data_IF_692076547348
#
_entry.id   IF_692076547348
#
_cell.length_a   1.000
_cell.length_b   1.000
_cell.length_c   1.000
_cell.angle_alpha   90.00
_cell.angle_beta   90.00
_cell.angle_gamma   90.00
#
_symmetry.space_group_name_H-M   'P 1'
#
loop_
_entity.id
_entity.type
_entity.pdbx_description
1 polymer ?
#
# COMPACT_ATOMS: atom_id res chain seq x y z
N UNK A 1 -13.05 -24.57 7.00
CA UNK A 1 -14.06 -24.03 7.81
C UNK A 1 -13.50 -23.17 8.97
N UNK A 2 -13.80 -22.21 8.94
CA UNK A 2 -12.85 -20.99 9.91
C UNK A 2 -13.15 -22.14 11.41
N UNK A 3 -11.61 -22.06 12.08
CA UNK A 3 -11.61 -22.10 13.37
C UNK A 3 -12.64 -21.69 14.53
N UNK A 4 -13.47 -22.62 14.81
CA UNK A 4 -14.68 -21.93 15.58
C UNK A 4 -13.41 -22.23 17.33
N UNK A 5 -13.09 -20.56 17.29
CA UNK A 5 -12.74 -20.73 18.83
C UNK A 5 -13.37 -20.31 19.35
N UNK A 6 -13.42 -21.40 20.42
CA UNK A 6 -14.19 -21.31 21.73
C UNK A 6 -14.53 -20.00 22.33
N UNK A 7 -15.33 -19.80 22.71
CA UNK A 7 -15.34 -18.04 23.72
C UNK A 7 -14.40 -17.78 24.91
N UNK A 8 -13.96 -19.07 25.34
CA UNK A 8 -13.03 -19.14 26.31
C UNK A 8 -11.66 -18.59 25.70
N UNK A 9 -11.02 -19.44 24.38
CA UNK A 9 -10.04 -19.50 23.92
C UNK A 9 -9.83 -17.96 22.96
N UNK A 10 -11.03 -17.54 23.03
CA UNK A 10 -10.77 -16.02 22.14
C UNK A 10 -10.69 -15.14 23.21
N UNK A 11 -10.61 -15.34 24.53
CA UNK A 11 -10.35 -13.90 25.28
C UNK A 11 -8.85 -13.41 25.35
N UNK A 12 -9.07 -12.16 25.54
CA UNK A 12 -7.74 -10.95 25.26
C UNK A 12 -6.66 -11.67 26.71
N UNK A 13 -6.96 -12.37 27.52
CA UNK A 13 -6.33 -12.92 28.79
C UNK A 13 -5.51 -14.05 28.49
N UNK A 14 -6.51 -14.87 27.76
CA UNK A 14 -5.81 -16.17 27.05
C UNK A 14 -4.71 -15.97 25.82
N UNK A 15 -5.28 -15.32 25.05
CA UNK A 15 -4.64 -15.45 23.87
C UNK A 15 -3.46 -14.36 23.96
N UNK A 16 -3.42 -13.69 25.30
CA UNK A 16 -1.90 -12.85 25.59
C UNK A 16 -0.95 -13.54 25.96
N UNK A 17 -1.48 -14.98 26.85
CA UNK A 17 -0.67 -15.89 27.69
C UNK A 17 -0.15 -17.15 26.90
N UNK A 18 -1.00 -17.54 25.73
CA UNK A 18 -0.83 -18.63 25.05
C UNK A 18 -0.49 -18.04 23.39
N UNK A 19 -0.88 -17.53 22.76
CA UNK A 19 -0.24 -17.68 21.70
C UNK A 19 -0.85 -15.76 21.09
N UNK A 20 -0.47 -14.72 20.47
CA UNK A 20 -0.73 -13.78 19.80
C UNK A 20 -1.27 -13.47 18.72
N UNK A 21 -0.52 -14.23 17.82
CA UNK A 21 -0.81 -14.34 16.39
C UNK A 21 -2.53 -14.74 16.14
N UNK A 22 -2.37 -13.45 15.23
CA UNK A 22 -3.96 -13.03 14.63
C UNK A 22 -4.37 -14.25 13.73
N UNK A 23 -5.90 -14.54 13.79
CA UNK A 23 -6.17 -15.88 13.35
C UNK A 23 -6.56 -15.26 12.01
N UNK A 24 -6.62 -15.97 11.05
CA UNK A 24 -7.29 -15.42 9.83
C UNK A 24 -8.16 -16.35 9.58
N UNK A 25 -9.52 -15.60 8.76
CA UNK A 25 -10.49 -17.02 7.78
C UNK A 25 -9.66 -17.43 6.88
N UNK A 26 -9.59 -18.55 6.52
CA UNK A 26 -9.18 -19.14 5.13
C UNK A 26 -10.26 -18.70 4.34
N UNK A 27 -9.92 -18.40 3.13
CA UNK A 27 -10.71 -17.88 1.87
C UNK A 27 -9.97 -18.09 0.50
N UNK A 28 -9.72 -19.72 0.51
CA UNK A 28 -9.27 -19.83 -0.47
C UNK A 28 -9.29 -20.25 -2.16
N UNK A 29 -9.61 -18.95 -2.84
CA UNK A 29 -10.31 -18.42 -3.74
C UNK A 29 -9.15 -17.91 -4.95
N UNK A 30 -8.16 -17.88 -4.32
CA UNK A 30 -7.24 -16.91 -5.38
C UNK A 30 -6.33 -18.75 -5.37
N UNK A 31 -5.71 -18.43 -7.15
CA UNK A 31 -4.56 -20.02 -7.59
C UNK A 31 -3.31 -18.82 -7.30
N UNK A 32 -2.55 -19.89 -7.36
CA UNK A 32 -1.12 -19.71 -7.29
C UNK A 32 -0.26 -19.17 -8.95
N UNK A 33 -1.36 -19.69 -9.73
CA UNK A 33 -0.82 -18.93 -11.07
C UNK A 33 -1.49 -17.45 -11.29
N UNK A 34 -2.47 -17.29 -10.48
CA UNK A 34 -2.88 -15.62 -10.84
C UNK A 34 -2.03 -14.38 -10.32
N UNK A 35 -2.44 -13.24 -11.41
CA UNK A 35 -1.31 -12.32 -11.01
C UNK A 35 -1.78 -11.14 -9.84
N UNK A 36 -1.10 -10.40 -9.21
CA UNK A 36 -1.38 -9.53 -8.88
C UNK A 36 -0.54 -8.03 -8.91
N UNK A 37 -1.24 -7.47 -8.78
CA UNK A 37 -1.67 -5.64 -8.79
C UNK A 37 -1.28 -5.19 -7.50
N UNK A 38 -0.22 -4.50 -6.96
CA UNK A 38 0.14 -4.54 -5.81
C UNK A 38 0.75 -2.85 -5.81
N UNK A 39 0.56 -2.35 -4.93
CA UNK A 39 0.07 -0.67 -4.85
C UNK A 39 -0.09 -0.21 -2.82
N UNK A 40 1.51 0.32 -2.67
CA UNK A 40 1.58 0.96 -1.34
C UNK A 40 2.53 1.41 -0.61
N UNK A 41 2.84 1.88 0.45
CA UNK A 41 3.42 1.91 1.11
C UNK A 41 5.08 1.06 0.95
N UNK A 42 6.12 1.16 1.59
CA UNK A 42 7.24 0.03 1.81
C UNK A 42 6.35 -1.02 2.90
N UNK A 43 5.72 -1.18 3.19
CA UNK A 43 5.40 -2.52 3.96
C UNK A 43 4.35 -3.17 2.63
N UNK A 44 4.16 -2.61 1.60
CA UNK A 44 3.58 -3.56 0.17
C UNK A 44 5.07 -4.10 -0.11
N UNK A 45 5.43 -3.20 -0.53
CA UNK A 45 7.23 -3.72 -1.33
C UNK A 45 7.82 -5.45 -0.36
N UNK A 46 7.67 -5.82 0.83
CA UNK A 46 7.84 -6.79 1.84
C UNK A 46 6.61 -7.32 1.84
N UNK A 47 5.54 -7.09 1.39
CA UNK A 47 4.56 -8.21 0.74
C UNK A 47 4.69 -8.50 -0.61
N UNK A 48 4.64 -8.11 -1.73
CA UNK A 48 5.41 -8.24 -2.55
C UNK A 48 6.81 -9.23 -3.22
N UNK A 49 7.96 -8.77 -2.30
CA UNK A 49 9.06 -9.66 -2.12
C UNK A 49 8.75 -10.64 -1.82
N UNK A 50 7.76 -10.92 -0.75
CA UNK A 50 7.42 -12.35 0.08
C UNK A 50 6.99 -13.10 -1.12
N UNK A 51 5.68 -12.83 -1.71
CA UNK A 51 5.06 -13.36 -2.77
C UNK A 51 5.54 -13.61 -4.42
N UNK A 52 6.59 -12.47 -4.39
CA UNK A 52 7.67 -13.26 -5.42
C UNK A 52 8.53 -14.23 -4.71
N UNK A 53 8.75 -15.34 -3.89
CA UNK A 53 9.66 -15.80 -3.17
C UNK A 53 8.39 -16.75 -3.26
N UNK A 54 7.30 -16.79 -3.04
CA UNK A 54 6.14 -18.29 -2.56
C UNK A 54 5.77 -18.45 -4.17
N UNK A 55 5.82 -17.78 -4.65
CA UNK A 55 4.84 -17.65 -6.37
C UNK A 55 6.10 -17.62 -7.17
N UNK A 56 6.86 -17.28 -7.03
CA UNK A 56 7.79 -17.01 -8.44
C UNK A 56 7.89 -15.93 -9.00
N UNK A 57 8.64 -15.09 -9.95
CA UNK A 57 8.86 -14.29 -10.45
C UNK A 57 7.53 -14.13 -11.72
N UNK A 58 7.27 -13.01 -11.64
CA UNK A 58 6.47 -12.33 -12.80
C UNK A 58 4.87 -12.61 -12.05
N UNK A 59 4.38 -13.07 -10.97
CA UNK A 59 3.06 -13.20 -10.88
C UNK A 59 2.75 -11.78 -9.62
N UNK A 60 3.94 -11.01 -9.29
CA UNK A 60 3.60 -9.60 -8.74
C UNK A 60 3.97 -8.79 -9.89
N UNK A 61 3.04 -7.67 -10.00
CA UNK A 61 3.02 -6.14 -11.26
C UNK A 61 2.87 -4.79 -10.11
N UNK A 62 3.22 -4.31 -10.61
CA UNK A 62 4.31 -3.85 -11.66
C UNK A 62 5.22 -4.19 -11.73
N UNK A 63 5.99 -4.23 -12.52
CA UNK A 63 7.79 -4.67 -13.21
C UNK A 63 8.32 -3.18 -13.78
N UNK A 64 8.86 -2.36 -12.59
CA UNK A 64 9.22 -0.53 -12.52
C UNK A 64 10.54 -1.57 -13.28
N UNK A 65 11.06 -2.12 -13.32
CA UNK A 65 12.60 -2.30 -13.82
C UNK A 65 12.59 -2.21 -15.48
N UNK A 66 11.45 -2.37 -16.27
CA UNK A 66 11.06 -1.88 -17.65
C UNK A 66 11.37 0.10 -17.81
N UNK A 67 11.42 0.19 -16.65
CA UNK A 67 11.72 1.89 -17.10
C UNK A 67 12.88 2.10 -17.33
N UNK A 68 12.93 2.70 -18.57
CA UNK A 68 14.24 3.12 -18.72
C UNK A 68 14.59 4.37 -18.82
N UNK A 69 15.62 5.09 -18.34
CA UNK A 69 15.91 6.39 -18.31
C UNK A 69 17.58 6.97 -17.85
N UNK A 70 17.84 8.23 -18.19
CA UNK A 70 19.33 8.14 -17.66
C UNK A 70 19.48 8.65 -16.39
N UNK A 71 19.76 8.17 -15.78
CA UNK A 71 20.37 8.23 -14.05
C UNK A 71 21.24 9.39 -14.03
N UNK A 72 21.83 10.32 -14.65
CA UNK A 72 22.34 11.77 -15.21
C UNK A 72 20.98 12.81 -14.75
N UNK A 73 20.21 12.85 -15.73
CA UNK A 73 19.12 13.59 -15.90
C UNK A 73 17.54 13.56 -15.14
N UNK A 74 17.75 12.46 -14.67
CA UNK A 74 16.19 11.55 -13.82
C UNK A 74 16.22 11.09 -12.72
N UNK A 75 15.43 10.85 -11.98
CA UNK A 75 15.38 10.37 -11.03
C UNK A 75 14.36 9.45 -10.62
N UNK A 76 14.04 8.15 -10.21
CA UNK A 76 12.44 7.52 -9.77
C UNK A 76 12.99 6.75 -8.58
N UNK A 77 12.10 7.37 -7.49
CA UNK A 77 12.07 6.35 -5.96
C UNK A 77 12.73 5.23 -6.06
N UNK A 78 13.92 5.59 -5.63
CA UNK A 78 15.59 4.44 -5.49
C UNK A 78 14.96 3.43 -6.80
N UNK A 79 14.64 3.63 -8.03
CA UNK A 79 14.83 2.60 -9.11
C UNK A 79 16.59 3.13 -9.54
N UNK A 80 17.24 1.82 -10.40
CA UNK A 80 16.24 0.70 -10.36
C UNK A 80 16.94 -0.19 -8.98
N UNK A 81 17.38 0.39 -8.24
CA UNK A 81 17.66 -1.02 -6.91
C UNK A 81 16.59 -1.53 -6.04
N UNK A 82 15.04 -0.73 -6.65
CA UNK A 82 13.64 -1.06 -5.94
C UNK A 82 13.23 -1.37 -6.40
N UNK A 83 12.25 -2.29 -6.98
CA UNK A 83 11.28 -2.36 -7.72
C UNK A 83 10.09 -2.21 -7.04
N UNK A 84 9.89 -0.82 -7.00
CA UNK A 84 8.74 -0.50 -5.66
C UNK A 84 8.31 0.94 -6.01
N UNK A 85 7.28 1.72 -6.27
CA UNK A 85 7.10 2.79 -6.02
C UNK A 85 6.15 3.48 -4.90
N UNK A 86 6.25 4.29 -3.92
CA UNK A 86 5.95 3.63 -2.57
C UNK A 86 4.70 5.30 -2.73
N UNK A 87 3.16 4.62 -2.33
CA UNK A 87 1.88 5.34 -2.13
C UNK A 87 1.29 5.19 -0.75
N UNK A 88 1.52 5.85 -0.10
CA UNK A 88 0.77 6.14 1.63
C UNK A 88 -0.60 6.04 1.61
N UNK A 89 -1.43 6.66 0.71
CA UNK A 89 -2.45 7.25 1.32
C UNK A 89 -3.70 6.52 0.36
N UNK A 90 -4.94 6.63 0.49
CA UNK A 90 -6.05 6.19 -0.67
C UNK A 90 -6.26 6.67 -1.81
N UNK A 91 -6.20 8.11 -1.24
CA UNK A 91 -6.53 8.88 -2.81
C UNK A 91 -5.21 9.22 -4.07
N UNK A 92 -4.01 9.08 -3.20
CA UNK A 92 -2.87 8.68 -4.06
C UNK A 92 -2.95 7.37 -4.94
N UNK A 93 -3.22 6.18 -4.12
CA UNK A 93 -3.98 4.74 -4.76
C UNK A 93 -4.84 5.31 -5.81
N UNK A 94 -5.74 5.88 -5.42
CA UNK A 94 -7.20 5.81 -6.05
C UNK A 94 -6.74 6.70 -7.68
N UNK A 95 -5.83 7.95 -7.38
CA UNK A 95 -5.61 8.72 -8.13
C UNK A 95 -4.55 8.52 -9.54
N UNK A 96 -3.87 6.99 -9.22
CA UNK A 96 -2.88 6.25 -9.84
C UNK A 96 -4.36 5.59 -10.85
N UNK A 97 -5.21 4.56 -10.51
CA UNK A 97 -6.08 4.07 -10.90
C UNK A 97 -6.86 5.02 -12.19
N UNK A 98 -7.04 6.14 -11.53
CA UNK A 98 -7.88 7.09 -12.65
C UNK A 98 -6.83 7.39 -13.56
N UNK A 99 -5.39 8.07 -13.22
CA UNK A 99 -4.43 7.87 -14.47
C UNK A 99 -4.03 6.57 -15.76
N UNK A 100 -4.24 5.14 -14.92
CA UNK A 100 -4.20 4.11 -15.35
C UNK A 100 -5.51 4.06 -16.22
N UNK A 101 -6.85 4.26 -16.16
CA UNK A 101 -8.02 4.20 -16.82
C UNK A 101 -7.99 5.65 -17.79
N UNK A 102 -7.18 6.15 -17.92
CA UNK A 102 -7.64 7.64 -18.68
C UNK A 102 -8.30 8.64 -18.45
N UNK A 103 -8.52 8.31 -17.14
CA UNK A 103 -9.51 9.71 -16.20
C UNK A 103 -9.57 10.40 -16.14
N UNK A 104 -7.99 10.46 -15.91
CA UNK A 104 -7.48 12.00 -15.39
C UNK A 104 -5.80 11.61 -15.86
N UNK A 105 -4.96 13.09 -15.98
CA UNK A 105 -3.46 13.09 -16.18
C UNK A 105 -3.21 14.59 -15.45
N UNK A 106 -1.88 14.22 -15.02
CA UNK A 106 -1.14 15.60 -14.85
C UNK A 106 -0.82 16.57 -16.40
N UNK A 107 -1.12 17.57 -15.75
CA UNK A 107 -0.88 18.83 -16.73
C UNK A 107 0.65 19.57 -16.45
N UNK A 108 1.31 20.10 -17.46
CA UNK A 108 2.54 20.52 -17.10
C UNK A 108 2.98 21.60 -16.07
N UNK A 109 2.03 22.28 -15.96
CA UNK A 109 1.64 23.62 -14.66
C UNK A 109 1.42 22.90 -13.41
N UNK A 110 1.27 21.28 -13.09
CA UNK A 110 1.07 20.42 -12.08
C UNK A 110 2.35 20.64 -11.07
N UNK A 111 3.43 19.93 -11.99
CA UNK A 111 5.25 19.83 -11.48
C UNK A 111 5.77 21.02 -10.83
N UNK A 112 6.02 20.46 -9.64
CA UNK A 112 6.99 21.42 -9.16
C UNK A 112 8.56 22.12 -9.00
N UNK A 113 8.83 23.08 -9.65
CA UNK A 113 9.79 23.35 -9.63
C UNK A 113 10.88 23.36 -8.33
N UNK A 114 12.27 22.50 -8.73
CA UNK A 114 12.97 21.90 -7.67
C UNK A 114 14.11 22.81 -8.08
N UNK A 115 14.51 23.95 -7.69
CA UNK A 115 15.79 24.62 -8.42
C UNK A 115 15.74 24.98 -9.95
N UNK A 116 16.76 23.88 -10.73
CA UNK A 116 17.07 23.82 -12.06
C UNK A 116 16.48 22.31 -12.59
N UNK A 117 15.38 21.82 -11.32
CA UNK A 117 14.99 20.33 -11.98
C UNK A 117 13.22 20.72 -11.57
N UNK A 118 13.06 19.72 -12.12
CA UNK A 118 11.44 19.54 -11.87
C UNK A 118 11.07 18.44 -11.47
N UNK A 119 9.67 18.06 -10.66
CA UNK A 119 9.23 16.98 -9.99
C UNK A 119 8.11 17.06 -9.74
N UNK A 120 7.31 15.72 -10.32
CA UNK A 120 6.00 15.11 -10.24
C UNK A 120 5.74 14.69 -8.93
N UNK A 121 4.25 16.32 -8.82
CA UNK A 121 3.75 15.85 -7.60
C UNK A 121 3.03 14.41 -7.15
N UNK A 122 2.78 14.23 -8.26
CA UNK A 122 2.04 12.64 -8.16
C UNK A 122 2.58 11.50 -7.78
N UNK A 123 3.88 11.25 -8.08
CA UNK A 123 4.65 10.13 -7.89
C UNK A 123 6.01 10.61 -7.21
N UNK A 124 6.14 9.33 -6.26
CA UNK A 124 6.95 9.89 -5.22
C UNK A 124 8.37 9.96 -5.87
N UNK A 125 9.16 11.11 -5.54
CA UNK A 125 11.15 10.96 -6.07
C UNK A 125 11.03 11.04 -7.63
N UNK A 126 9.93 11.42 -8.18
CA UNK A 126 10.03 11.20 -9.60
C UNK A 126 10.50 12.96 -10.11
N UNK A 127 11.62 12.90 -10.38
CA UNK A 127 12.30 14.03 -10.86
C UNK A 127 13.37 14.22 -12.44
N UNK A 128 13.32 14.94 -12.98
CA UNK A 128 14.10 15.23 -14.53
C UNK A 128 14.22 16.71 -14.84
N UNK A 129 15.67 16.81 -15.48
CA UNK A 129 16.27 18.25 -15.67
C UNK A 129 15.10 19.39 -16.48
N UNK A 130 14.08 18.69 -17.19
CA UNK A 130 13.36 19.11 -17.95
C UNK A 130 11.66 18.76 -17.78
N UNK A 131 10.73 19.86 -17.99
CA UNK A 131 9.41 19.08 -17.87
C UNK A 131 9.02 18.02 -19.01
N UNK A 132 9.75 18.27 -20.26
CA UNK A 132 9.39 17.30 -21.17
C UNK A 132 10.22 15.79 -20.99
N UNK A 133 11.63 16.11 -20.44
CA UNK A 133 11.41 14.80 -19.74
C UNK A 133 10.98 14.20 -18.54
N UNK A 134 10.39 15.21 -17.51
CA UNK A 134 9.34 14.32 -16.49
C UNK A 134 8.22 14.01 -17.48
N UNK A 135 7.88 14.70 -18.36
CA UNK A 135 6.69 13.83 -18.88
C UNK A 135 6.83 12.67 -19.58
N UNK A 136 8.20 12.57 -20.37
CA UNK A 136 8.57 11.36 -20.69
C UNK A 136 8.10 9.74 -19.97
N UNK A 137 9.07 9.86 -18.51
CA UNK A 137 9.34 9.30 -17.46
C UNK A 137 8.28 8.79 -17.02
N UNK A 138 7.27 10.08 -16.90
CA UNK A 138 6.02 9.65 -16.75
C UNK A 138 5.19 8.53 -17.40
N UNK A 139 5.21 9.45 -18.54
CA UNK A 139 4.48 8.16 -20.03
C UNK A 139 4.76 6.55 -19.61
N UNK A 140 6.15 6.70 -19.63
CA UNK A 140 7.14 5.24 -19.54
C UNK A 140 6.31 4.55 -18.00
N UNK A 141 6.21 5.15 -17.11
CA UNK A 141 5.80 4.66 -16.00
C UNK A 141 3.85 4.22 -15.90
N UNK A 142 3.11 5.12 -16.96
CA UNK A 142 2.16 4.65 -17.35
C UNK A 142 1.51 3.98 -18.08
N UNK A 143 2.37 3.45 -18.75
CA UNK A 143 2.42 2.35 -19.64
C UNK A 143 2.54 0.97 -19.04
N UNK A 144 3.97 1.04 -17.83
CA UNK A 144 4.22 -0.35 -17.11
C UNK A 144 3.21 -0.35 -16.13
N UNK A 145 2.11 0.81 -15.40
CA UNK A 145 1.06 0.74 -14.69
C UNK A 145 -0.33 0.21 -15.60
N UNK A 146 -0.72 0.57 -16.57
CA UNK A 146 -1.37 0.11 -17.64
C UNK A 146 -1.29 -1.28 -17.92
N UNK A 147 -0.31 -1.54 -18.34
CA UNK A 147 -0.25 -3.12 -18.18
C UNK A 147 -0.11 -4.01 -17.35
N UNK A 148 0.13 -3.43 -16.64
CA UNK A 148 0.23 -4.28 -15.11
C UNK A 148 -0.66 -4.57 -14.60
N UNK A 149 -1.96 -3.27 -14.64
CA UNK A 149 -3.61 -3.57 -14.13
C UNK A 149 -4.26 -4.51 -15.12
N UNK A 150 -3.44 -4.31 -16.38
CA UNK A 150 -4.40 -5.34 -17.38
C UNK A 150 -4.34 -6.72 -17.57
N UNK A 151 -2.75 -6.98 -16.69
CA UNK A 151 -3.00 -8.31 -16.77
C UNK A 151 -3.10 -9.06 -15.31
N UNK A 152 -3.42 -8.19 -14.48
CA UNK A 152 -3.19 -8.35 -12.98
C UNK A 152 -5.15 -9.04 -12.74
N UNK A 153 -5.22 -10.29 -12.08
CA UNK A 153 -6.75 -10.84 -11.34
C UNK A 153 -6.86 -10.15 -10.52
N UNK A 154 -6.21 -9.61 -9.39
CA UNK A 154 -5.97 -9.23 -7.84
C UNK A 154 -5.41 -7.99 -7.45
N UNK A 155 -5.95 -7.36 -6.61
CA UNK A 155 -4.98 -6.31 -6.17
C UNK A 155 -5.10 -6.64 -4.97
N UNK A 156 -3.76 -5.73 -3.91
CA UNK A 156 -3.17 -6.04 -3.19
C UNK A 156 -2.54 -4.02 -2.62
N UNK A 157 -3.80 -3.40 -1.66
CA UNK A 157 -2.81 -1.84 -1.34
C UNK A 157 -2.73 -2.13 0.01
N UNK A 158 -1.76 -1.66 0.16
CA UNK A 158 -0.96 -0.98 1.67
C UNK A 158 -1.38 0.40 1.97
N UNK A 159 -2.25 0.64 2.94
CA UNK A 159 -2.98 2.21 3.60
C UNK A 159 -2.13 2.74 4.74
N UNK A 160 -1.10 3.58 4.64
CA UNK A 160 -0.60 4.15 5.99
C UNK A 160 -0.86 5.02 6.63
N UNK A 161 -1.25 6.68 5.65
CA UNK A 161 -1.42 7.52 6.57
C UNK A 161 -2.65 8.28 6.15
N UNK A 162 -3.25 9.07 6.93
CA UNK A 162 -4.26 10.07 6.63
C UNK A 162 -4.01 11.50 6.36
N UNK A 163 -2.74 11.80 6.69
CA UNK A 163 -2.27 12.94 6.11
C UNK A 163 -1.84 12.92 4.78
N UNK A 164 -2.64 14.24 4.23
CA UNK A 164 -2.17 14.51 2.82
C UNK A 164 -2.00 15.39 2.36
N UNK A 165 -1.71 16.07 1.17
CA UNK A 165 -1.01 17.39 0.74
C UNK A 165 -1.96 17.62 -0.63
N UNK A 166 -2.92 18.19 -0.98
CA UNK A 166 -3.77 18.73 -2.05
C UNK A 166 -2.45 20.40 -2.66
N UNK A 167 -2.21 19.69 -3.99
CA UNK A 167 -1.62 20.75 -5.03
C UNK A 167 -2.57 21.57 -5.35
N UNK A 168 -2.25 23.27 -4.99
CA UNK A 168 -2.97 24.04 -5.65
C UNK A 168 -3.10 24.31 -7.17
N UNK A 169 -2.64 23.31 -8.07
CA UNK A 169 -2.67 23.56 -9.46
C UNK A 169 -4.00 22.72 -10.26
N UNK A 170 -4.03 21.58 -9.41
CA UNK A 170 -5.22 20.77 -9.81
C UNK A 170 -6.01 20.11 -8.62
N UNK A 171 -5.86 20.39 -7.80
CA UNK A 171 -6.85 20.15 -6.72
C UNK A 171 -6.75 18.47 -5.95
N UNK A 172 -5.36 17.95 -6.90
CA UNK A 172 -5.24 16.38 -6.85
C UNK A 172 -4.10 16.61 -5.00
N UNK A 173 -4.17 15.61 -5.00
CA UNK A 173 -3.69 15.02 -3.48
C UNK A 173 -1.92 14.22 -4.52
N UNK A 174 -0.87 15.17 -3.16
CA UNK A 174 0.64 15.05 -3.82
C UNK A 174 1.14 13.19 -3.34
N UNK A 175 1.81 12.36 -3.56
CA UNK A 175 1.76 11.04 -3.21
C UNK A 175 2.77 11.45 -2.33
N UNK A 176 3.45 12.53 -1.78
CA UNK A 176 4.25 12.58 -0.83
C UNK A 176 4.22 13.73 -0.35
N UNK A 177 5.10 13.82 0.79
CA UNK A 177 4.96 14.97 1.86
C UNK A 177 5.82 16.75 1.04
N UNK A 178 5.59 17.93 1.30
CA UNK A 178 6.03 18.89 0.47
C UNK A 178 7.57 18.50 1.31
N UNK A 179 8.68 19.18 0.50
CA UNK A 179 9.86 19.13 0.69
C UNK A 179 10.69 17.42 1.29
N UNK A 180 9.96 16.74 0.62
CA UNK A 180 10.58 15.10 1.17
C UNK A 180 12.27 15.31 0.29
N UNK A 181 13.06 14.67 1.12
CA UNK A 181 14.34 14.12 0.14
C UNK A 181 14.74 15.40 -0.88
N UNK A 182 14.73 17.30 -0.10
CA UNK A 182 14.85 17.57 -0.57
C UNK A 182 14.06 18.90 -1.59
N UNK A 183 12.78 17.57 -2.21
CA UNK A 183 11.98 17.77 -3.17
C UNK A 183 11.09 19.17 -2.86
N UNK A 184 10.54 19.65 -3.56
CA UNK A 184 9.50 20.74 -3.67
C UNK A 184 7.96 20.72 -3.03
N UNK A 185 7.32 21.43 -3.83
CA UNK A 185 6.03 21.24 -3.31
C UNK A 185 5.31 22.20 -2.36
N UNK A 186 6.34 22.84 -1.15
CA UNK A 186 6.23 23.62 0.51
C UNK A 186 4.66 24.92 -0.08
N UNK A 187 5.13 25.71 -1.15
CA UNK A 187 4.45 26.81 -1.36
C UNK A 187 3.13 26.06 -2.09
N UNK A 188 3.20 24.73 -2.96
CA UNK A 188 2.12 24.58 -4.11
C UNK A 188 1.53 23.44 -3.31
N UNK A 189 1.07 23.51 -1.99
CA UNK A 189 0.34 22.60 -1.41
C UNK A 189 -0.05 22.89 0.16
N UNK A 190 -1.23 21.96 0.00
CA UNK A 190 -2.32 22.31 1.54
C UNK A 190 -1.89 21.52 2.35
N UNK A 191 -1.77 21.13 3.89
CA UNK A 191 -2.16 20.14 4.45
C UNK A 191 -3.36 19.77 4.50
N UNK A 192 -3.91 18.47 4.81
CA UNK A 192 -5.41 18.03 5.15
C UNK A 192 -5.18 16.99 5.76
N UNK A 193 -6.01 16.70 6.85
CA UNK A 193 -6.06 15.27 7.82
C UNK A 193 -7.26 14.78 7.27
N UNK A 194 -7.64 13.65 6.06
CA UNK A 194 -8.55 13.38 5.31
C UNK A 194 -9.13 12.73 6.60
N UNK A 195 -10.45 13.03 6.69
CA UNK A 195 -11.71 12.25 7.54
C UNK A 195 -12.04 10.64 6.99
N UNK A 196 -12.80 10.21 8.02
CA UNK A 196 -12.67 8.63 7.78
C UNK A 196 -13.92 9.13 6.21
N UNK A 197 -14.97 9.70 6.37
CA UNK A 197 -15.93 9.39 5.12
C UNK A 197 -15.02 9.52 4.12
N UNK A 198 -14.09 10.71 4.16
CA UNK A 198 -13.28 11.14 2.83
C UNK A 198 -12.15 9.60 2.28
N UNK A 199 -11.43 9.18 3.21
CA UNK A 199 -11.14 7.85 3.00
C UNK A 199 -11.85 6.58 2.60
N UNK A 200 -12.96 6.73 3.12
CA UNK A 200 -13.94 5.59 2.94
C UNK A 200 -14.65 5.80 1.55
N UNK A 201 -15.04 6.97 0.87
CA UNK A 201 -15.34 7.53 -0.33
C UNK A 201 -14.53 7.10 -1.36
N UNK A 202 -12.82 7.53 -1.19
CA UNK A 202 -11.78 7.22 -1.93
C UNK A 202 -11.49 5.61 -1.85
N UNK A 203 -11.80 4.86 -0.89
CA UNK A 203 -11.45 3.48 -0.98
C UNK A 203 -12.74 2.32 -1.88
N UNK A 204 -13.97 3.34 -1.72
CA UNK A 204 -15.27 3.09 -2.41
C UNK A 204 -15.04 2.89 -3.95
N UNK A 205 -14.55 3.97 -4.32
CA UNK A 205 -14.26 4.58 -5.72
C UNK A 205 -13.18 3.66 -6.01
N UNK A 206 -12.45 3.77 -5.51
CA UNK A 206 -11.45 3.07 -5.79
C UNK A 206 -11.64 1.37 -6.59
N UNK A 207 -12.57 1.51 -5.62
CA UNK A 207 -13.12 -0.50 -5.77
C UNK A 207 -13.90 -0.43 -6.83
N UNK A 208 -14.93 0.26 -6.85
CA UNK A 208 -16.05 0.16 -8.09
C UNK A 208 -14.83 0.54 -9.11
N UNK A 209 -14.16 1.29 -9.45
CA UNK A 209 -13.66 1.43 -10.63
C UNK A 209 -11.98 0.63 -10.99
N UNK A 210 -12.07 -0.29 -10.31
CA UNK A 210 -11.19 -1.48 -10.67
C UNK A 210 -12.47 -2.81 -11.08
N UNK A 211 -13.55 -3.14 -9.99
CA UNK A 211 -14.57 -3.91 -10.34
C UNK A 211 -15.15 -3.74 -11.87
N UNK A 212 -15.44 -2.11 -12.31
CA UNK A 212 -15.60 -2.07 -13.46
C UNK A 212 -14.95 -2.23 -14.94
N UNK A 213 -13.56 -2.89 -14.89
CA UNK A 213 -12.52 -3.63 -15.67
C UNK A 213 -12.89 -4.79 -15.16
N UNK A 214 -12.28 -5.51 -13.96
CA UNK A 214 -12.33 -6.33 -13.46
C UNK A 214 -13.39 -7.02 -12.83
N UNK A 215 -14.92 -7.14 -13.20
CA UNK A 215 -15.58 -7.81 -11.98
C UNK A 215 -15.56 -9.29 -11.40
N UNK A 216 -14.15 -9.55 -11.56
CA UNK A 216 -14.36 -10.99 -10.71
C UNK A 216 -12.87 -10.69 -9.96
N UNK A 217 -12.27 -9.57 -9.52
CA UNK A 217 -11.01 -9.21 -8.65
C UNK A 217 -11.33 -8.99 -7.73
N UNK A 218 -10.42 -9.94 -6.75
CA UNK A 218 -10.18 -9.82 -5.30
C UNK A 218 -9.65 -8.62 -5.01
N UNK A 219 -9.63 -7.72 -4.27
CA UNK A 219 -9.13 -6.89 -3.91
C UNK A 219 -8.51 -6.68 -2.09
N UNK A 220 -7.08 -7.54 -1.66
CA UNK A 220 -6.67 -7.08 -0.78
C UNK A 220 -6.18 -5.92 0.11
N UNK A 221 -6.70 -5.97 1.08
CA UNK A 221 -6.62 -4.45 1.36
C UNK A 221 -6.19 -4.87 3.20
N UNK A 222 -5.17 -3.18 3.27
CA UNK A 222 -4.44 -3.90 4.80
C UNK A 222 -3.91 -2.28 5.17
N UNK A 223 -3.77 -2.42 6.26
CA UNK A 223 -2.97 -0.64 6.97
C UNK A 223 -1.92 -1.26 7.08
N UNK A 224 -0.87 -0.73 6.47
CA UNK A 224 0.42 -0.27 7.02
C UNK A 224 0.76 -0.49 8.36
N UNK A 225 1.83 -1.15 9.00
CA UNK A 225 1.65 -1.70 10.57
C UNK A 225 3.31 -0.64 10.67
N UNK A 226 3.81 0.20 9.89
CA UNK A 226 4.89 1.59 10.23
C UNK A 226 3.95 2.33 10.29
N UNK A 227 4.70 2.89 11.04
CA UNK A 227 4.66 4.06 11.89
C UNK A 227 4.64 5.45 11.12
N UNK A 228 4.14 6.47 11.69
CA UNK A 228 4.53 8.21 10.88
C UNK A 228 5.67 8.30 11.15
N UNK A 229 6.65 8.59 10.23
CA UNK A 229 7.75 8.73 10.41
C UNK A 229 7.89 10.75 11.15
N UNK A 230 6.89 11.32 10.55
CA UNK A 230 6.44 12.30 11.11
C UNK A 230 5.36 12.84 10.64
N UNK A 231 4.46 13.89 11.80
CA UNK A 231 3.14 14.34 11.31
C UNK A 231 3.09 16.07 11.22
N UNK A 232 2.24 16.62 10.18
CA UNK A 232 1.87 18.16 10.01
C UNK A 232 1.29 18.72 10.88
N UNK A 233 0.39 17.98 11.56
CA UNK A 233 -0.68 18.20 12.71
C UNK A 233 0.44 18.97 13.62
N UNK A 234 -0.30 19.30 14.80
CA UNK A 234 -0.39 20.29 16.02
C UNK A 234 -0.10 19.05 17.03
N UNK A 235 -0.68 17.84 16.74
CA UNK A 235 -0.66 16.66 17.62
C UNK A 235 0.83 16.08 17.69
N UNK A 236 1.10 15.52 18.94
CA UNK A 236 1.88 14.47 18.91
C UNK A 236 2.00 13.90 18.52
N UNK A 237 3.09 12.85 18.00
CA UNK A 237 3.25 12.33 16.76
C UNK A 237 2.80 10.73 17.50
N UNK A 238 2.76 10.38 18.21
CA UNK A 238 1.95 8.98 18.90
C UNK A 238 0.83 9.50 18.60
N UNK A 239 -0.21 10.40 18.71
CA UNK A 239 -1.20 10.55 18.86
C UNK A 239 -2.14 10.39 17.51
N UNK A 240 -0.96 10.91 16.24
CA UNK A 240 -1.16 11.20 15.09
C UNK A 240 -1.21 10.61 14.45
N UNK A 241 -0.41 9.37 14.88
CA UNK A 241 -0.23 8.35 14.48
C UNK A 241 -1.24 6.58 14.54
N UNK A 242 -1.66 7.10 15.64
CA UNK A 242 -2.62 6.15 16.38
C UNK A 242 -4.27 6.54 16.00
N UNK A 243 -4.35 8.22 15.71
CA UNK A 243 -5.58 8.45 14.51
C UNK A 243 -5.54 8.13 13.47
N UNK A 244 -4.35 8.09 12.86
CA UNK A 244 -4.50 7.81 11.11
C UNK A 244 -4.64 6.13 11.22
N UNK A 245 -3.56 5.38 12.02
CA UNK A 245 -3.92 3.98 11.99
C UNK A 245 -5.30 3.38 12.22
N UNK A 246 -6.04 4.70 13.43
CA UNK A 246 -7.51 3.88 14.17
C UNK A 246 -8.10 4.29 12.80
N UNK A 247 -8.43 4.67 12.11
CA UNK A 247 -9.70 5.76 11.26
C UNK A 247 -9.30 4.63 9.95
N UNK A 248 -7.84 4.60 9.44
CA UNK A 248 -7.78 3.66 8.18
C UNK A 248 -8.50 1.86 8.80
N UNK A 249 -8.42 1.69 9.70
CA UNK A 249 -8.83 0.56 9.99
C UNK A 249 -10.20 0.43 10.07
N UNK A 250 -10.89 1.05 10.49
CA UNK A 250 -12.10 1.63 10.73
C UNK A 250 -13.05 1.75 9.46
N UNK A 251 -11.89 2.26 8.80
CA UNK A 251 -12.67 2.81 7.09
C UNK A 251 -12.66 1.36 6.56
N UNK A 252 -11.27 0.53 6.37
CA UNK A 252 -11.14 -0.71 5.55
C UNK A 252 -12.34 -1.61 6.02
N UNK A 253 -12.69 -1.54 7.18
CA UNK A 253 -13.49 -2.67 8.13
C UNK A 253 -15.07 -2.10 7.36
N UNK A 254 -15.04 -0.69 7.28
CA UNK A 254 -16.87 -0.45 6.78
C UNK A 254 -16.92 -0.90 5.13
N UNK A 255 -15.71 -0.81 4.83
CA UNK A 255 -15.35 -0.81 2.67
C UNK A 255 -15.83 -2.63 2.87
N UNK A 256 -14.94 -3.09 3.59
CA UNK A 256 -15.16 -4.84 3.35
C UNK A 256 -16.27 -5.00 3.55
N UNK A 257 -17.44 -4.09 4.93
CA UNK A 257 -19.15 -4.54 4.49
C UNK A 257 -19.67 -4.29 3.15
N UNK A 258 -19.10 -2.97 2.56
CA UNK A 258 -20.22 -2.50 1.86
C UNK A 258 -19.37 -3.00 0.60
N UNK A 259 -18.75 -3.96 -0.17
CA UNK A 259 -17.91 -4.47 -0.74
C UNK A 259 -17.41 -5.71 -0.94
N UNK A 260 -17.86 -6.64 -1.41
CA UNK A 260 -17.53 -7.92 -1.07
C UNK A 260 -16.49 -8.64 -1.27
N UNK A 261 -16.11 -8.01 -2.41
CA UNK A 261 -14.95 -8.40 -3.56
C UNK A 261 -13.29 -7.62 -2.63
N UNK A 262 -13.56 -6.74 -1.61
CA UNK A 262 -12.67 -6.36 -0.25
C UNK A 262 -12.28 -7.49 0.48
N UNK A 263 -11.20 -7.65 0.79
CA UNK A 263 -10.98 -8.58 1.79
C UNK A 263 -9.85 -7.77 2.39
N UNK A 264 -9.77 -7.49 3.66
CA UNK A 264 -9.50 -6.67 4.73
C UNK A 264 -8.05 -7.69 5.57
N UNK A 265 -6.91 -7.47 4.91
CA UNK A 265 -5.76 -8.67 5.51
C UNK A 265 -5.51 -7.98 6.82
N UNK A 266 -5.40 -8.63 7.55
CA UNK A 266 -5.16 -8.22 9.29
C UNK A 266 -3.48 -8.08 9.73
N UNK A 267 -2.70 -7.07 8.40
CA UNK A 267 -1.29 -7.45 8.86
C UNK A 267 -1.23 -6.64 9.95
N UNK A 268 -1.83 -5.37 10.21
CA UNK A 268 -1.86 -4.24 10.93
C UNK A 268 -1.92 -4.89 12.48
N UNK A 269 -3.22 -5.55 12.48
CA UNK A 269 -3.75 -6.35 13.98
C UNK A 269 -2.39 -7.08 14.35
N UNK A 270 -1.94 -7.77 13.48
CA UNK A 270 -0.96 -8.80 13.77
C UNK A 270 0.39 -8.01 14.42
N UNK A 271 1.00 -7.15 13.81
CA UNK A 271 2.48 -6.51 13.89
C UNK A 271 1.44 -6.36 15.03
N UNK A 272 1.08 -5.07 15.69
CA UNK A 272 0.60 -4.95 17.19
C UNK A 272 0.50 -5.71 18.12
N UNK A 273 -0.60 -7.10 17.76
CA UNK A 273 -0.42 -7.93 18.65
C UNK A 273 0.85 -8.48 19.26
N UNK A 274 1.59 -8.09 18.73
CA UNK A 274 3.22 -8.99 19.08
C UNK A 274 3.84 -7.29 19.85
N UNK A 275 3.84 -6.40 19.51
CA UNK A 275 3.95 -5.12 20.31
C UNK A 275 5.05 -4.48 19.85
N UNK A 276 5.97 -4.19 20.55
CA UNK A 276 7.47 -3.57 20.61
C UNK A 276 8.45 -4.52 19.59
N UNK A 277 8.15 -5.96 19.98
CA UNK A 277 9.24 -6.81 19.87
C UNK A 277 9.07 -7.28 18.36
N UNK A 278 7.70 -6.76 17.50
CA UNK A 278 7.75 -6.84 16.09
C UNK A 278 8.70 -5.54 15.09
N UNK A 279 8.89 -4.87 16.24
CA UNK A 279 9.81 -3.79 15.37
C UNK A 279 11.38 -4.20 15.63
N UNK A 280 11.95 -3.51 14.52
CA UNK A 280 13.97 -3.10 14.65
C UNK A 280 14.08 -2.14 16.18
N UNK A 281 15.29 -2.29 16.07
CA UNK A 281 15.69 -1.28 16.92
C UNK A 281 15.82 0.56 16.73
N UNK A 282 15.07 0.47 15.61
CA UNK A 282 14.61 2.00 14.80
C UNK A 282 12.95 2.27 15.50
N UNK A 283 12.60 1.51 15.84
CA UNK A 283 10.78 1.21 16.46
C UNK A 283 10.05 1.26 15.30
N UNK A 284 10.43 1.21 13.89
CA UNK A 284 9.32 1.36 13.13
C UNK A 284 9.40 0.67 11.93
N UNK A 285 10.92 0.24 11.48
CA UNK A 285 10.43 -0.78 10.61
C UNK A 285 10.06 -2.43 11.38
N UNK A 286 9.50 -2.74 10.25
CA UNK A 286 8.83 -4.61 11.47
C UNK A 286 10.17 -5.37 11.06
N UNK A 287 10.45 -6.43 11.61
CA UNK A 287 11.46 -7.29 11.60
C UNK A 287 10.91 -8.32 10.47
N UNK A 288 11.99 -8.74 10.06
CA UNK A 288 11.72 -9.47 8.95
C UNK A 288 11.04 -10.45 9.58
N UNK A 289 11.13 -11.86 10.10
CA UNK A 289 10.56 -13.21 10.39
C UNK A 289 8.97 -12.67 10.67
N UNK A 290 8.62 -11.14 11.41
CA UNK A 290 7.02 -11.12 11.15
C UNK A 290 6.39 -10.72 10.08
N UNK A 291 7.45 -10.17 9.11
CA UNK A 291 6.83 -9.75 7.92
C UNK A 291 6.67 -11.42 6.93
N UNK A 292 7.25 -12.34 7.38
CA UNK A 292 7.43 -13.58 6.35
C UNK A 292 6.37 -14.38 7.23
N UNK A 293 6.32 -14.16 8.92
CA UNK A 293 4.94 -14.97 9.11
C UNK A 293 3.54 -14.64 8.75
N UNK A 294 3.33 -13.24 8.91
CA UNK A 294 2.36 -12.56 7.99
C UNK A 294 1.76 -13.03 6.54
N UNK A 295 3.08 -13.05 5.97
CA UNK A 295 2.92 -13.19 4.20
C UNK A 295 2.61 -14.78 4.27
N UNK A 296 3.26 -15.48 4.89
CA UNK A 296 3.08 -17.04 4.63
C UNK A 296 1.25 -17.36 5.21
N UNK A 297 0.95 -16.73 6.18
CA UNK A 297 -0.37 -16.84 7.09
C UNK A 297 -1.43 -15.99 5.48
N UNK A 298 -1.04 -14.79 4.99
CA UNK A 298 -1.37 -14.40 3.80
C UNK A 298 -1.71 -15.68 2.65
N UNK A 299 -0.67 -16.11 2.13
CA UNK A 299 -0.60 -17.47 1.46
C UNK A 299 -1.44 -18.63 1.49
N UNK A 300 -1.40 -19.15 3.06
CA UNK A 300 -1.74 -20.33 3.52
C UNK A 300 -3.05 -20.30 3.43
N UNK A 301 -3.48 -18.77 3.88
CA UNK A 301 -5.42 -18.34 4.07
C UNK A 301 -6.04 -18.16 2.84
N UNK A 302 -5.20 -17.99 1.83
CA UNK A 302 -6.28 -17.47 0.70
C UNK A 302 -5.71 -18.31 -0.90
N UNK A 303 -4.67 -18.76 -0.62
CA UNK A 303 -4.44 -19.55 -2.11
C UNK A 303 -5.38 -21.18 -2.13
N UNK A 304 -5.72 -21.56 -3.17
CA UNK A 304 -6.04 -22.69 -3.22
C UNK A 304 -5.85 -23.91 -3.29
N UNK A 305 -4.15 -23.85 -4.08
CA UNK A 305 -3.56 -24.76 -4.49
C UNK A 305 -2.47 -25.25 -3.51
N UNK A 306 -2.71 -24.55 -2.31
CA UNK A 306 -1.77 -24.72 -0.96
C UNK A 306 -3.13 -25.88 0.29
N UNK A 307 -2.40 -26.79 0.32
CA UNK A 307 -2.87 -28.15 1.57
C UNK A 307 -2.59 -26.71 2.87
N UNK A 308 -3.35 -27.28 3.53
CA UNK A 308 -3.15 -26.57 5.18
C UNK A 308 -1.70 -26.83 5.65
N UNK A 309 -1.25 -25.45 5.55
CA UNK A 309 0.01 -25.98 6.62
C UNK A 309 -0.09 -26.60 7.89
N UNK A 310 0.97 -27.72 7.91
CA UNK A 310 1.23 -28.47 8.84
C UNK A 310 1.23 -27.64 10.22
N UNK A 311 0.27 -27.53 11.05
CA UNK A 311 0.56 -27.12 11.93
C UNK A 311 1.46 -27.34 12.56
N UNK A 312 2.20 -25.99 12.85
CA UNK A 312 3.35 -26.22 13.65
C UNK A 312 3.47 -27.19 14.84
N UNK A 313 3.64 -28.42 15.26
CA UNK A 313 3.65 -28.89 16.59
C UNK A 313 4.71 -28.54 17.11
N UNK A 314 4.21 -27.11 18.11
CA UNK A 314 4.67 -26.89 19.84
C UNK A 314 4.83 -28.28 19.89
N UNK A 315 5.84 -28.96 20.26
CA UNK A 315 6.24 -29.75 21.19
C UNK A 315 5.90 -29.23 22.65
N UNK A 316 5.68 -30.27 23.03
CA UNK A 316 5.59 -29.94 24.90
C UNK A 316 6.17 -29.25 25.45
#
# INVERSE_FOLDING_TARGET
MPIALSRKANSVWKRFSINRTVTVAADRKVSVADRFFLMGSCFAEEIRLALDRELGAGHVVPDYRQLVFDPARASVDELPERNHLNTYNAFSVLQEIEMILGLWAPAADDYWQLGDRFQCPYRRLVTADSPELLAEIRAGLDRILRAAFDEADHFVFTFGMTEIFINHASGKVASQKPGYGGGGGKSETDYHRATFAENLDAILRLTDLILARKPEARIFMTVSPVPLKKTFSSDDIFVANTLSKATLRAVLAEAAAARPAITYFPSYDAVISEGVDAFEADGRHVRRPVVEEITRTFVDCYFRDRGPAAAAQTAE
#
